data_IF_903035602232
#
_entry.id   IF_903035602232
#
_cell.length_a   1.000
_cell.length_b   1.000
_cell.length_c   1.000
_cell.angle_alpha   90.00
_cell.angle_beta   90.00
_cell.angle_gamma   90.00
#
_symmetry.space_group_name_H-M   'P 1'
#
loop_
_entity.id
_entity.type
_entity.pdbx_description
1 polymer ?
#
# COMPACT_ATOMS: atom_id res chain seq x y z
N UNK A 1 -17.47 -6.71 23.25
CA UNK A 1 -17.08 -5.92 22.22
C UNK A 1 -15.98 -7.03 21.50
N UNK A 2 -16.04 -7.21 20.18
CA UNK A 2 -14.94 -7.60 19.48
C UNK A 2 -13.71 -6.72 19.26
N UNK A 3 -12.62 -7.40 19.95
CA UNK A 3 -11.62 -6.66 19.60
C UNK A 3 -10.54 -7.10 18.46
N UNK A 4 -11.36 -8.20 17.70
CA UNK A 4 -9.98 -8.04 16.43
C UNK A 4 -10.62 -7.65 15.10
N UNK A 5 -9.84 -7.28 14.58
CA UNK A 5 -10.17 -7.35 13.12
C UNK A 5 -10.33 -8.64 12.23
N UNK A 6 -10.99 -9.12 11.69
CA UNK A 6 -11.08 -10.34 11.36
C UNK A 6 -11.25 -10.18 9.29
N UNK A 7 -11.46 -8.67 8.75
CA UNK A 7 -11.29 -8.12 7.62
C UNK A 7 -10.65 -6.90 7.50
N UNK A 8 -10.15 -6.68 6.58
CA UNK A 8 -9.85 -5.00 6.55
C UNK A 8 -10.66 -3.79 6.90
N UNK A 9 -12.44 -4.41 6.45
CA UNK A 9 -12.95 -3.36 6.72
C UNK A 9 -13.46 -3.30 8.24
N UNK A 10 -12.70 -3.71 9.18
CA UNK A 10 -13.08 -3.74 11.12
C UNK A 10 -11.93 -3.31 11.38
N UNK A 11 -10.97 -2.90 9.82
CA UNK A 11 -9.81 -1.83 10.53
C UNK A 11 -9.90 -0.52 10.51
N UNK A 12 -10.31 -0.55 11.87
CA UNK A 12 -10.57 1.58 11.72
C UNK A 12 -9.27 2.54 11.30
N UNK A 13 -9.28 2.87 10.09
CA UNK A 13 -8.03 3.94 9.34
C UNK A 13 -8.90 5.17 10.13
N UNK A 14 -7.55 5.51 11.03
CA UNK A 14 -7.94 6.89 11.31
C UNK A 14 -7.61 7.94 10.36
N UNK A 15 -8.02 8.98 10.11
CA UNK A 15 -8.13 9.92 8.67
C UNK A 15 -6.78 10.57 9.61
N UNK A 16 -6.15 11.11 7.62
CA UNK A 16 -4.79 11.50 8.51
C UNK A 16 -5.30 13.06 8.75
N UNK A 17 -6.38 13.89 8.85
CA UNK A 17 -6.56 14.77 9.53
C UNK A 17 -6.22 14.91 11.30
N UNK A 18 -7.00 13.46 11.88
CA UNK A 18 -6.71 12.89 13.40
C UNK A 18 -5.07 12.38 13.59
N UNK A 19 -4.48 11.95 12.96
CA UNK A 19 -2.97 11.13 13.28
C UNK A 19 -2.40 10.28 12.46
N UNK A 20 -1.29 11.33 12.17
CA UNK A 20 -0.22 11.21 11.40
C UNK A 20 1.24 10.83 11.93
N UNK A 21 1.67 9.89 10.58
CA UNK A 21 3.14 9.37 11.49
C UNK A 21 4.07 10.24 10.34
N UNK A 22 4.82 10.55 10.73
CA UNK A 22 5.90 11.12 10.20
C UNK A 22 7.11 10.28 9.82
N UNK A 23 7.79 10.33 8.73
CA UNK A 23 9.04 9.11 8.61
C UNK A 23 10.62 10.83 8.47
N UNK A 24 11.31 10.68 9.43
CA UNK A 24 12.40 12.04 9.09
C UNK A 24 13.32 10.60 8.30
N UNK A 25 13.96 11.30 7.21
CA UNK A 25 14.48 11.38 6.37
C UNK A 25 15.86 12.10 6.62
N UNK A 26 16.73 11.46 6.55
CA UNK A 26 18.32 11.97 6.26
C UNK A 26 18.56 12.97 5.55
N UNK A 27 18.83 14.63 5.96
CA UNK A 27 18.99 15.66 4.55
C UNK A 27 19.66 15.11 2.98
N UNK A 28 20.67 14.49 3.30
CA UNK A 28 20.97 14.22 1.77
C UNK A 28 20.10 13.50 0.86
N UNK A 29 18.94 12.36 1.71
CA UNK A 29 18.39 12.04 0.98
C UNK A 29 17.55 12.39 -0.26
N UNK A 30 17.23 11.83 -1.62
CA UNK A 30 16.71 12.37 -2.93
C UNK A 30 15.54 11.53 -3.35
N UNK A 31 14.38 11.83 -3.63
CA UNK A 31 13.46 10.87 -4.36
C UNK A 31 14.39 10.11 -5.23
N UNK A 32 13.49 8.54 -4.69
CA UNK A 32 13.84 7.47 -5.83
C UNK A 32 13.02 7.08 -6.45
N UNK A 33 12.38 6.79 -7.61
CA UNK A 33 11.36 6.65 -9.14
C UNK A 33 12.20 4.81 -9.10
N UNK A 34 12.10 3.70 -8.63
CA UNK A 34 12.21 2.54 -9.47
C UNK A 34 11.61 2.19 -10.47
N UNK A 35 12.98 1.71 -11.35
CA UNK A 35 12.11 1.29 -12.84
C UNK A 35 11.14 0.60 -12.70
N UNK A 36 9.94 0.54 -13.13
CA UNK A 36 8.35 -0.71 -13.06
C UNK A 36 9.23 -1.98 -13.82
N UNK A 37 9.07 -2.53 -13.05
CA UNK A 37 9.07 -4.08 -13.54
C UNK A 37 8.05 -4.70 -13.77
N UNK A 38 8.33 -5.29 -14.92
CA UNK A 38 7.19 -6.18 -15.60
C UNK A 38 6.72 -7.62 -15.01
N UNK A 39 5.30 -7.50 -14.40
CA UNK A 39 4.56 -8.88 -13.84
C UNK A 39 4.27 -10.20 -14.72
N UNK A 40 4.48 -11.17 -14.21
CA UNK A 40 4.00 -12.31 -14.87
C UNK A 40 2.23 -12.26 -15.42
N UNK A 41 1.98 -11.86 -16.60
CA UNK A 41 0.00 -12.01 -16.35
C UNK A 41 -0.33 -13.09 -16.05
N UNK A 42 0.03 -14.12 -15.61
CA UNK A 42 -1.10 -15.19 -14.61
C UNK A 42 -0.71 -14.43 -13.04
N UNK A 43 -0.42 -13.80 -12.46
CA UNK A 43 -0.60 -13.11 -11.15
C UNK A 43 -0.77 -11.43 -11.70
N UNK A 44 -1.01 -11.04 -12.32
CA UNK A 44 -1.39 -9.42 -12.31
C UNK A 44 -2.81 -9.30 -12.06
N UNK A 45 -3.68 -10.27 -12.34
CA UNK A 45 -5.14 -10.40 -11.95
C UNK A 45 -4.82 -10.46 -10.03
N UNK A 46 -4.37 -11.50 -9.74
CA UNK A 46 -4.44 -11.40 -8.15
C UNK A 46 -3.44 -9.94 -7.33
N UNK A 47 -2.47 -9.16 -8.21
CA UNK A 47 -2.20 -8.25 -7.83
C UNK A 47 -3.76 -6.91 -7.72
N UNK A 48 -3.91 -6.62 -8.92
CA UNK A 48 -4.75 -5.75 -8.88
C UNK A 48 -6.15 -5.95 -8.05
N UNK A 49 -6.53 -7.27 -7.44
CA UNK A 49 -7.37 -7.93 -6.27
C UNK A 49 -6.88 -7.45 -5.24
N UNK A 50 -6.21 -7.34 -4.88
CA UNK A 50 -5.52 -7.09 -3.51
C UNK A 50 -5.24 -5.66 -3.20
N UNK A 51 -4.70 -5.44 -4.57
CA UNK A 51 -4.65 -3.39 -4.26
C UNK A 51 -6.28 -2.93 -4.04
N UNK A 52 -7.59 -3.54 -4.62
CA UNK A 52 -8.39 -2.73 -4.75
C UNK A 52 -9.07 -3.09 -3.68
N UNK A 53 -8.93 -4.55 -2.48
CA UNK A 53 -9.45 -4.61 -1.67
C UNK A 53 -8.95 -3.41 -0.46
N UNK A 54 -7.47 -2.97 -0.38
CA UNK A 54 -6.51 -2.00 0.28
C UNK A 54 -7.25 -0.73 -0.08
N UNK A 55 -7.89 -0.52 -1.32
CA UNK A 55 -8.37 1.00 -1.62
C UNK A 55 -9.81 0.97 -1.17
N UNK A 56 -10.78 -0.13 -1.56
CA UNK A 56 -11.95 -0.08 -0.76
C UNK A 56 -12.12 0.02 1.30
N UNK A 57 -11.54 -0.72 1.37
CA UNK A 57 -11.10 -0.24 2.87
C UNK A 57 -10.49 1.41 3.15
N UNK A 58 -9.81 1.72 2.23
CA UNK A 58 -9.48 3.24 2.85
C UNK A 58 -8.07 2.90 3.13
N UNK A 59 -7.39 2.19 3.53
CA UNK A 59 -5.95 1.90 3.39
C UNK A 59 -5.09 2.36 2.54
N UNK A 60 -4.96 3.11 1.87
CA UNK A 60 -4.43 3.34 0.79
C UNK A 60 -5.25 4.00 -0.25
N UNK A 61 -4.46 5.33 -0.86
CA UNK A 61 -5.33 5.63 -1.77
C UNK A 61 -4.45 6.49 -3.18
N UNK A 62 -5.10 7.12 -4.25
CA UNK A 62 -3.99 7.87 -5.26
C UNK A 62 -3.51 8.67 -5.14
N UNK A 63 -2.27 8.84 -5.34
CA UNK A 63 -1.31 10.12 -5.03
C UNK A 63 -1.07 10.20 -6.51
N UNK A 64 -0.83 12.21 -6.84
CA UNK A 64 -1.04 12.06 -8.60
C UNK A 64 0.86 12.84 -8.37
N UNK A 65 1.47 12.58 -9.24
CA UNK A 65 2.98 12.72 -9.60
C UNK A 65 3.87 12.49 -8.62
N UNK A 66 3.64 11.69 -7.43
CA UNK A 66 4.70 11.27 -6.57
C UNK A 66 6.77 10.83 -7.31
N UNK A 67 7.63 11.58 -6.53
CA UNK A 67 8.41 11.42 -6.86
C UNK A 67 9.23 10.07 -6.04
N UNK A 68 8.65 9.46 -5.42
CA UNK A 68 9.20 8.20 -4.50
C UNK A 68 7.68 7.13 -5.29
N UNK A 69 8.61 5.86 -6.36
CA UNK A 69 8.27 4.78 -6.67
C UNK A 69 8.70 3.30 -6.45
N UNK A 70 8.14 2.85 -5.64
CA UNK A 70 8.75 1.45 -5.26
C UNK A 70 8.09 0.48 -6.18
N UNK A 71 8.81 -0.63 -6.71
CA UNK A 71 7.91 -1.82 -7.48
C UNK A 71 7.02 -2.84 -6.33
N UNK A 72 5.90 -3.35 -7.27
CA UNK A 72 5.00 -4.02 -6.31
C UNK A 72 5.95 -5.64 -6.63
N UNK A 73 6.03 -6.36 -5.35
CA UNK A 73 6.51 -7.95 -5.12
C UNK A 73 5.94 -8.58 -4.40
N UNK A 74 5.07 -9.31 -5.48
CA UNK A 74 4.05 -10.40 -5.09
C UNK A 74 4.52 -11.73 -4.46
N UNK A 75 4.67 -11.84 -3.05
CA UNK A 75 5.40 -13.14 -2.54
C UNK A 75 3.55 -13.68 -1.89
N UNK A 76 3.84 -15.39 -2.37
CA UNK A 76 2.92 -16.18 -2.30
C UNK A 76 3.52 -16.88 -0.79
N UNK A 77 2.20 -16.20 0.12
CA UNK A 77 1.84 -16.84 1.65
C UNK A 77 1.94 -18.10 1.43
N UNK A 78 2.68 -18.27 2.50
CA UNK A 78 2.98 -20.01 2.19
C UNK A 78 1.04 -20.14 3.63
N UNK A 79 0.40 -21.42 3.16
CA UNK A 79 -0.47 -21.76 4.08
C UNK A 79 -0.07 -22.94 4.90
#
# INVERSE_FOLDING_TARGET
>A
MDVFAWSYQDLKTYQPAEVQHYIPLKPEQKPFKQKLRRHNPTISGTIFAEIQKLLDAKIIYPIHHSEWLANIVPVRKKS
#
